data_IF_474081128587
#
_entry.id   IF_474081128587
#
_cell.length_a   1.000
_cell.length_b   1.000
_cell.length_c   1.000
_cell.angle_alpha   90.00
_cell.angle_beta   90.00
_cell.angle_gamma   90.00
#
_symmetry.space_group_name_H-M   'P 1'
#
loop_
_entity.id
_entity.type
_entity.pdbx_description
1 polymer ?
#
# COMPACT_ATOMS: atom_id res chain seq x y z
N UNK A 1 68.87 -43.70 37.97
CA UNK A 1 68.15 -43.73 35.93
C UNK A 1 67.14 -42.79 36.11
N UNK A 2 66.75 -42.21 35.29
CA UNK A 2 65.71 -41.80 34.33
C UNK A 2 64.46 -41.39 35.14
N UNK A 3 63.88 -40.00 34.91
CA UNK A 3 63.76 -39.10 34.69
C UNK A 3 61.85 -38.37 34.53
N UNK A 4 62.20 -37.08 35.02
CA UNK A 4 61.57 -36.21 34.35
C UNK A 4 60.02 -35.85 35.30
N UNK A 5 59.40 -35.29 35.98
CA UNK A 5 59.22 -33.86 36.08
C UNK A 5 57.96 -33.05 35.24
N UNK A 6 57.58 -32.32 36.34
CA UNK A 6 56.36 -31.13 35.44
C UNK A 6 55.09 -31.32 35.17
N UNK A 7 54.08 -30.65 36.43
CA UNK A 7 53.55 -30.09 36.58
C UNK A 7 52.65 -29.20 35.52
N UNK A 8 51.26 -28.69 35.96
CA UNK A 8 50.67 -27.82 34.88
C UNK A 8 49.17 -27.47 35.16
N UNK A 9 48.47 -26.62 36.21
CA UNK A 9 47.33 -26.32 36.90
C UNK A 9 46.74 -25.65 35.43
N UNK A 10 45.60 -25.73 35.19
CA UNK A 10 44.32 -24.97 34.66
C UNK A 10 43.18 -25.24 35.07
N UNK A 11 42.69 -24.46 35.80
CA UNK A 11 41.63 -23.28 35.61
C UNK A 11 40.72 -23.22 34.46
N UNK A 12 39.65 -23.47 35.25
CA UNK A 12 37.86 -23.33 34.82
C UNK A 12 37.97 -21.63 34.53
N UNK A 13 37.70 -21.10 33.60
CA UNK A 13 36.78 -19.92 33.21
C UNK A 13 35.86 -19.76 32.01
N UNK A 14 34.52 -19.60 32.34
CA UNK A 14 33.44 -18.72 31.51
C UNK A 14 33.42 -18.69 30.04
N UNK A 15 32.65 -19.96 29.03
CA UNK A 15 32.48 -19.40 28.02
C UNK A 15 30.79 -18.68 28.22
N UNK A 16 30.81 -18.24 28.31
CA UNK A 16 29.50 -16.97 28.18
C UNK A 16 28.95 -16.83 26.27
N UNK A 17 28.37 -17.48 26.02
CA UNK A 17 27.63 -17.40 24.80
C UNK A 17 27.53 -16.08 24.08
N UNK A 18 28.61 -15.26 23.43
CA UNK A 18 28.39 -14.54 22.20
C UNK A 18 27.52 -14.93 21.59
N UNK A 19 26.05 -14.17 21.84
CA UNK A 19 25.10 -14.31 20.62
C UNK A 19 26.10 -13.44 19.22
N UNK A 20 25.71 -13.98 17.98
CA UNK A 20 26.50 -13.34 17.02
C UNK A 20 25.41 -12.18 16.22
N UNK A 21 26.46 -10.93 17.06
CA UNK A 21 26.16 -9.92 16.36
C UNK A 21 26.26 -9.84 14.88
N UNK A 22 24.88 -9.90 14.00
CA UNK A 22 24.34 -9.40 12.52
C UNK A 22 25.33 -8.16 12.31
N UNK A 23 26.50 -8.04 12.23
CA UNK A 23 26.81 -7.02 11.34
C UNK A 23 26.70 -6.93 10.18
N UNK A 24 25.83 -5.66 9.74
CA UNK A 24 25.36 -4.97 9.04
C UNK A 24 26.62 -5.12 7.56
N UNK A 25 26.29 -5.31 6.79
CA UNK A 25 27.63 -5.62 5.35
C UNK A 25 28.44 -4.44 5.78
N UNK A 26 29.70 -3.82 5.66
CA UNK A 26 30.61 -3.36 6.28
C UNK A 26 30.46 -1.91 4.97
N UNK A 27 29.91 -0.81 5.02
CA UNK A 27 30.02 0.47 4.02
C UNK A 27 28.21 -0.04 3.24
N UNK A 28 27.43 -0.93 3.34
CA UNK A 28 26.37 -0.41 2.74
C UNK A 28 25.64 1.01 3.47
N UNK A 29 24.63 1.87 2.15
CA UNK A 29 25.18 1.31 1.06
C UNK A 29 26.40 2.38 0.42
N UNK A 30 27.53 1.23 -0.71
CA UNK A 30 28.00 1.47 -1.41
C UNK A 30 27.91 1.73 -3.09
N UNK A 31 27.02 1.41 -3.58
CA UNK A 31 26.27 1.43 -4.74
C UNK A 31 24.82 2.10 -5.01
N UNK A 32 24.33 2.58 -5.71
CA UNK A 32 22.51 2.49 -5.95
C UNK A 32 21.99 1.40 -5.74
N UNK A 33 20.80 1.89 -4.74
CA UNK A 33 19.50 1.37 -4.82
C UNK A 33 18.87 0.98 -5.87
N UNK A 34 18.10 0.08 -5.74
CA UNK A 34 16.61 0.12 -7.09
C UNK A 34 15.71 0.22 -6.30
N UNK A 35 14.53 0.90 -6.43
CA UNK A 35 13.45 0.83 -5.81
C UNK A 35 12.17 0.92 -7.26
N UNK A 36 11.75 -0.84 -7.09
CA UNK A 36 10.81 -1.03 -7.82
C UNK A 36 9.20 -0.53 -8.07
N UNK A 37 8.29 0.26 -8.48
CA UNK A 37 7.65 0.85 -8.15
C UNK A 37 6.38 0.34 -8.54
N UNK A 38 5.08 -0.10 -8.12
CA UNK A 38 4.11 -0.92 -9.50
C UNK A 38 3.28 -0.09 -10.46
N UNK A 39 3.32 1.21 -9.65
CA UNK A 39 2.72 2.40 -10.46
C UNK A 39 2.93 2.92 -11.26
N UNK A 40 2.38 3.30 -13.12
CA UNK A 40 2.37 3.59 -14.28
C UNK A 40 3.30 5.57 -13.91
N UNK A 41 4.56 5.55 -14.56
CA UNK A 41 5.75 6.76 -14.75
C UNK A 41 4.21 7.99 -14.59
N UNK A 42 4.61 8.84 -13.52
CA UNK A 42 3.95 10.35 -13.94
C UNK A 42 2.79 10.71 -12.78
N UNK A 43 2.17 9.23 -12.73
CA UNK A 43 1.16 9.04 -11.84
C UNK A 43 1.41 9.86 -10.50
N UNK A 44 0.54 10.60 -9.58
CA UNK A 44 0.86 10.59 -8.21
C UNK A 44 1.64 10.27 -6.94
N UNK A 45 1.35 8.98 -7.04
CA UNK A 45 2.20 7.65 -6.14
C UNK A 45 3.41 8.28 -7.04
N UNK A 46 3.77 8.00 -8.18
CA UNK A 46 5.12 7.78 -8.89
C UNK A 46 6.02 9.13 -8.39
N UNK A 47 5.44 10.24 -8.49
CA UNK A 47 5.67 11.27 -8.04
C UNK A 47 6.30 11.44 -6.36
N UNK A 48 5.57 10.90 -5.86
CA UNK A 48 5.95 10.75 -4.33
C UNK A 48 6.89 9.89 -3.92
N UNK A 49 6.84 9.02 -4.47
CA UNK A 49 8.18 8.06 -4.79
C UNK A 49 9.19 8.94 -5.20
N UNK A 50 9.20 8.95 -6.24
CA UNK A 50 10.35 10.30 -6.90
C UNK A 50 11.35 10.58 -5.69
N UNK A 51 10.09 11.48 -5.07
CA UNK A 51 10.69 12.89 -3.94
C UNK A 51 11.06 11.57 -3.04
N UNK A 52 10.32 10.90 -2.59
CA UNK A 52 11.08 10.20 -1.04
C UNK A 52 12.51 9.55 -1.63
N UNK A 53 12.34 9.05 -2.66
CA UNK A 53 14.30 8.40 -3.40
C UNK A 53 15.34 9.30 -3.30
N UNK A 54 14.35 10.77 -3.95
CA UNK A 54 16.07 12.20 -4.13
C UNK A 54 16.40 12.09 -2.40
N UNK A 55 15.20 12.25 -1.85
CA UNK A 55 15.33 12.97 -0.52
C UNK A 55 16.04 11.70 0.70
N UNK A 56 15.66 10.10 0.01
CA UNK A 56 16.65 9.39 0.58
C UNK A 56 18.30 8.87 0.23
N UNK A 57 18.18 9.50 -1.13
CA UNK A 57 19.49 9.51 -2.09
C UNK A 57 20.40 10.43 -0.89
N UNK A 58 20.00 11.84 -0.53
CA UNK A 58 21.00 12.76 0.16
C UNK A 58 21.25 12.43 1.62
N UNK A 59 20.38 11.37 2.25
CA UNK A 59 20.89 10.92 3.68
C UNK A 59 21.30 9.53 3.54
N UNK A 60 21.28 8.59 2.57
CA UNK A 60 22.20 7.63 2.41
C UNK A 60 23.25 7.46 1.64
N UNK A 61 23.59 9.02 1.02
CA UNK A 61 24.63 9.26 0.04
C UNK A 61 25.28 8.38 -0.99
N UNK A 62 23.99 7.60 -1.49
CA UNK A 62 24.22 6.45 -2.47
C UNK A 62 22.40 6.86 -3.38
N UNK A 63 22.36 7.21 -5.01
CA UNK A 63 21.51 6.96 -5.57
C UNK A 63 20.12 6.47 -5.64
N UNK A 64 19.19 6.53 -5.06
CA UNK A 64 18.05 5.64 -4.93
C UNK A 64 17.14 5.99 -6.88
N UNK A 65 17.26 4.83 -7.51
CA UNK A 65 16.31 4.95 -8.66
C UNK A 65 15.04 4.62 -8.49
N UNK A 66 14.52 5.05 -9.54
CA UNK A 66 13.48 4.62 -9.03
C UNK A 66 12.79 3.58 -10.15
N UNK A 67 12.53 2.65 -10.81
CA UNK A 67 11.81 1.94 -11.60
C UNK A 67 10.32 1.30 -11.59
N UNK A 68 9.83 2.11 -12.32
CA UNK A 68 8.20 1.46 -12.21
C UNK A 68 8.27 0.30 -13.45
N UNK A 69 7.22 -0.50 -12.81
CA UNK A 69 6.99 -1.80 -13.20
C UNK A 69 5.66 -2.31 -12.93
N UNK A 70 4.69 -1.36 -13.50
CA UNK A 70 3.14 -1.81 -13.70
C UNK A 70 2.46 -2.72 -14.12
N UNK A 71 1.70 -3.26 -13.42
CA UNK A 71 0.65 -4.41 -14.06
C UNK A 71 0.65 -5.63 -12.48
N UNK A 72 -0.89 -6.47 -13.32
CA UNK A 72 -1.06 -7.28 -12.06
C UNK A 72 -1.53 -6.46 -10.65
N UNK A 73 -2.08 -5.78 -10.60
CA UNK A 73 -2.53 -4.70 -9.47
C UNK A 73 -1.66 -4.52 -8.26
N UNK A 74 -0.61 -3.81 -9.18
CA UNK A 74 1.15 -3.61 -8.58
C UNK A 74 1.73 -4.46 -7.82
N UNK A 75 1.13 -5.65 -8.08
CA UNK A 75 2.28 -6.85 -7.46
C UNK A 75 3.29 -7.48 -7.96
N UNK A 76 3.57 -6.91 -9.25
CA UNK A 76 4.92 -7.44 -9.70
C UNK A 76 6.14 -7.30 -8.97
N UNK A 77 6.79 -5.73 -8.15
CA UNK A 77 7.44 -5.25 -8.20
C UNK A 77 7.67 -6.21 -6.67
N UNK A 78 6.75 -6.44 -5.78
CA UNK A 78 6.68 -7.24 -4.84
C UNK A 78 7.36 -9.36 -5.34
N UNK A 79 6.30 -9.19 -6.37
CA UNK A 79 7.01 -10.88 -6.95
C UNK A 79 8.63 -11.19 -6.89
N UNK A 80 9.39 -9.72 -7.84
CA UNK A 80 10.39 -9.96 -8.44
C UNK A 80 11.35 -10.26 -7.17
N UNK A 81 10.89 -9.77 -5.75
CA UNK A 81 11.89 -10.11 -4.71
C UNK A 81 12.14 -11.42 -4.52
N UNK A 82 11.12 -12.16 -4.99
CA UNK A 82 11.79 -13.96 -4.83
C UNK A 82 13.05 -14.10 -5.57
N UNK A 83 13.40 -13.47 -6.62
CA UNK A 83 14.83 -13.82 -7.51
C UNK A 83 15.35 -12.75 -7.30
N UNK A 84 15.49 -11.99 -6.50
CA UNK A 84 16.15 -10.83 -5.91
C UNK A 84 17.26 -11.01 -4.59
N UNK A 85 18.63 -11.11 -4.94
CA UNK A 85 19.46 -10.76 -4.14
C UNK A 85 19.37 -10.41 -2.52
N UNK A 86 19.41 -11.08 -1.43
CA UNK A 86 18.68 -9.80 -0.15
C UNK A 86 19.91 -9.20 0.35
N UNK A 87 20.61 -8.65 -0.77
CA UNK A 87 21.34 -7.29 0.15
C UNK A 87 21.22 -5.98 0.12
N UNK A 88 19.77 -5.47 -0.21
CA UNK A 88 19.55 -4.11 0.30
C UNK A 88 19.40 -3.04 -0.86
N UNK A 89 20.16 -3.59 -2.05
CA UNK A 89 20.02 -2.89 -3.32
C UNK A 89 19.05 -3.01 -4.28
N UNK A 90 18.57 -3.61 -4.20
CA UNK A 90 16.80 -4.02 -4.66
C UNK A 90 16.01 -3.85 -3.68
N UNK A 91 14.72 -2.72 -3.56
CA UNK A 91 13.62 -2.81 -2.56
C UNK A 91 12.22 -2.46 -3.41
N UNK A 92 11.40 -3.34 -3.21
CA UNK A 92 10.32 -3.08 -3.94
C UNK A 92 8.89 -2.55 -3.39
N UNK A 93 8.16 -1.53 -3.68
CA UNK A 93 6.74 -1.24 -3.27
C UNK A 93 5.43 -2.20 -3.05
N UNK A 94 5.19 -1.96 -2.15
CA UNK A 94 4.32 -3.16 -1.36
C UNK A 94 2.77 -2.45 -1.27
N UNK A 95 2.09 -2.70 -2.30
CA UNK A 95 0.46 -2.11 -1.97
C UNK A 95 -0.64 -3.32 -1.15
N UNK A 96 -1.84 -3.09 -0.68
CA UNK A 96 -2.57 -3.74 -0.38
C UNK A 96 -2.82 -4.84 -1.50
N UNK A 97 -3.20 -4.92 -2.39
CA UNK A 97 -2.58 -6.20 -3.14
C UNK A 97 -2.62 -7.32 -3.52
N UNK A 98 -1.08 -7.08 -2.63
CA UNK A 98 -0.02 -8.13 -2.68
C UNK A 98 -0.66 -9.23 -1.43
N UNK A 99 -1.27 -9.10 -0.65
CA UNK A 99 -1.91 -9.73 0.33
C UNK A 99 -3.15 -10.43 0.16
N UNK A 100 -3.83 -9.95 -1.05
CA UNK A 100 -4.75 -10.55 -1.58
C UNK A 100 -4.69 -11.67 -2.34
N UNK A 101 -3.30 -11.23 -3.80
CA UNK A 101 -3.12 -12.11 -4.61
C UNK A 101 -3.11 -13.33 -4.47
N UNK A 102 -1.89 -14.19 -3.04
CA UNK A 102 -2.45 -16.10 -2.84
C UNK A 102 -3.75 -16.33 -2.93
N UNK A 103 -4.99 -15.68 -2.80
CA UNK A 103 -6.19 -15.74 -2.95
C UNK A 103 -6.60 -15.86 -4.17
N UNK A 104 -6.41 -14.66 -4.85
CA UNK A 104 -7.02 -14.47 -5.95
C UNK A 104 -6.53 -15.35 -7.35
N UNK A 105 -5.41 -15.88 -7.04
CA UNK A 105 -4.48 -16.61 -8.32
C UNK A 105 -3.53 -17.31 -7.61
N UNK A 106 -3.11 -18.94 -8.75
CA UNK A 106 -2.45 -19.50 -8.09
C UNK A 106 -1.03 -18.99 -8.41
N UNK A 107 -0.47 -18.78 -7.37
CA UNK A 107 0.67 -18.43 -6.80
C UNK A 107 2.35 -19.21 -6.05
N UNK A 108 3.65 -19.12 -6.53
CA UNK A 108 4.44 -19.79 -5.43
C UNK A 108 4.85 -19.49 -4.11
N UNK A 109 4.45 -18.32 -3.92
CA UNK A 109 5.26 -17.12 -3.16
C UNK A 109 4.01 -16.69 -1.87
N UNK A 110 4.83 -16.63 -1.03
CA UNK A 110 3.99 -15.89 0.35
C UNK A 110 4.09 -14.70 0.65
N UNK A 111 3.47 -13.58 0.18
CA UNK A 111 3.94 -12.28 0.82
C UNK A 111 4.40 -11.90 2.69
N UNK A 112 3.75 -13.26 3.58
CA UNK A 112 4.76 -13.00 4.75
C UNK A 112 5.62 -13.57 4.86
N UNK A 113 5.91 -14.61 4.65
CA UNK A 113 7.18 -15.28 4.76
C UNK A 113 8.55 -15.03 3.49
N UNK A 114 8.08 -14.29 2.39
CA UNK A 114 9.20 -14.50 1.16
C UNK A 114 9.54 -12.85 1.20
N UNK A 115 8.54 -12.08 2.09
CA UNK A 115 9.22 -10.48 1.78
C UNK A 115 9.55 -10.06 3.18
N UNK A 116 10.61 -8.87 3.41
CA UNK A 116 10.46 -8.42 4.75
C UNK A 116 10.47 -7.20 4.53
N UNK A 117 9.63 -6.49 5.77
CA UNK A 117 9.16 -5.16 5.83
C UNK A 117 9.90 -4.03 6.06
N UNK A 118 10.08 -3.31 5.01
CA UNK A 118 10.93 -1.78 6.01
C UNK A 118 10.05 -0.94 6.40
N UNK A 119 9.09 -0.25 5.94
CA UNK A 119 8.45 0.63 6.41
C UNK A 119 7.64 0.98 5.82
N UNK A 120 6.22 1.50 6.23
CA UNK A 120 4.58 1.72 5.59
C UNK A 120 4.97 3.53 5.48
N UNK A 121 4.48 3.59 4.61
CA UNK A 121 4.63 4.90 4.04
C UNK A 121 3.19 6.13 4.08
N UNK A 122 2.40 5.93 3.55
CA UNK A 122 1.27 7.03 3.20
C UNK A 122 0.11 5.86 2.76
N UNK A 123 -1.48 6.40 2.51
CA UNK A 123 -2.24 6.12 2.19
C UNK A 123 -2.98 6.83 1.73
N UNK A 124 -4.48 6.11 0.72
CA UNK A 124 -4.72 7.01 -0.24
C UNK A 124 -6.24 6.61 0.62
N UNK A 125 -6.61 8.23 0.41
CA UNK A 125 -8.07 8.19 1.08
C UNK A 125 -9.10 7.88 -0.08
N UNK A 126 -9.81 6.69 0.43
CA UNK A 126 -10.72 6.77 -0.71
C UNK A 126 -12.04 7.48 -0.42
N UNK A 127 -12.33 7.61 -1.65
CA UNK A 127 -13.76 8.39 -2.05
C UNK A 127 -14.64 7.79 -2.64
N UNK A 128 -16.07 8.20 -2.48
CA UNK A 128 -17.45 7.77 -3.37
C UNK A 128 -17.72 9.20 -3.81
N UNK A 129 -17.50 9.41 -5.54
CA UNK A 129 -17.67 10.72 -5.64
C UNK A 129 -19.24 10.16 -7.02
N UNK A 130 -19.90 10.95 -6.93
CA UNK A 130 -20.90 11.64 -8.37
C UNK A 130 -20.82 12.70 -8.90
N UNK A 131 -21.54 13.17 -10.05
CA UNK A 131 -21.68 14.36 -10.37
C UNK A 131 -22.42 15.46 -9.30
N UNK A 132 -21.87 16.88 -9.15
CA UNK A 132 -22.52 17.03 -8.50
C UNK A 132 -24.00 17.74 -9.25
N UNK A 133 -24.62 17.56 -10.30
CA UNK A 133 -25.59 17.74 -11.10
C UNK A 133 -26.59 16.49 -10.79
N UNK A 134 -26.01 15.13 -10.44
CA UNK A 134 -26.74 14.05 -10.25
C UNK A 134 -27.73 14.13 -9.34
N UNK A 135 -29.03 13.56 -8.93
CA UNK A 135 -30.02 13.47 -8.26
C UNK A 135 -29.40 12.92 -6.65
N UNK A 136 -28.27 12.13 -6.67
CA UNK A 136 -27.56 11.27 -5.84
C UNK A 136 -27.27 12.16 -5.07
N UNK A 137 -27.40 12.20 -3.17
CA UNK A 137 -26.78 12.97 -2.67
C UNK A 137 -26.09 12.51 -1.43
N UNK A 138 -26.33 11.26 -1.35
CA UNK A 138 -25.96 10.69 -0.15
C UNK A 138 -26.11 9.27 -0.43
N UNK A 139 -24.92 8.09 0.11
CA UNK A 139 -25.09 6.98 0.05
C UNK A 139 -26.56 6.41 0.18
N UNK A 140 -27.22 6.80 1.10
CA UNK A 140 -29.00 5.94 0.83
C UNK A 140 -29.56 6.07 -0.24
N UNK A 141 -29.43 7.29 -0.80
CA UNK A 141 -30.06 7.76 -2.07
C UNK A 141 -29.13 6.51 -3.19
N UNK A 142 -27.66 6.20 -3.23
CA UNK A 142 -26.74 5.71 -3.89
C UNK A 142 -27.46 3.70 -3.65
N UNK A 143 -27.52 3.79 -2.44
CA UNK A 143 -28.00 2.47 -2.09
C UNK A 143 -29.75 2.21 -2.97
N UNK A 144 -30.26 3.24 -2.51
CA UNK A 144 -31.65 3.09 -2.80
C UNK A 144 -32.29 3.23 -4.69
N UNK A 145 -31.34 4.17 -5.63
CA UNK A 145 -31.20 3.53 -6.73
C UNK A 145 -30.66 2.24 -7.20
N UNK A 146 -29.62 2.05 -6.53
CA UNK A 146 -29.14 0.39 -6.95
C UNK A 146 -30.10 -0.72 -6.71
N UNK A 147 -31.02 -0.37 -5.55
CA UNK A 147 -31.99 -1.25 -5.31
C UNK A 147 -32.98 -1.56 -5.78
N UNK A 148 -33.46 -0.25 -6.44
CA UNK A 148 -34.72 0.43 -7.42
C UNK A 148 -34.34 -0.24 -9.40
N UNK A 149 -32.84 -0.78 -9.20
CA UNK A 149 -32.34 -0.21 -10.66
C UNK A 149 -31.23 -1.35 -10.19
N UNK A 150 -31.47 -2.79 -10.33
CA UNK A 150 -30.38 -3.81 -9.95
C UNK A 150 -29.48 -3.70 -11.29
N UNK A 151 -28.07 -3.31 -10.81
CA UNK A 151 -26.87 -3.48 -11.93
C UNK A 151 -26.53 -2.47 -13.18
N UNK A 152 -27.67 -1.38 -12.65
CA UNK A 152 -27.59 0.07 -13.75
C UNK A 152 -26.50 0.83 -13.10
N UNK A 153 -26.84 1.02 -11.91
CA UNK A 153 -25.41 1.77 -11.30
C UNK A 153 -24.07 1.46 -11.84
N UNK A 154 -23.88 2.61 -12.43
CA UNK A 154 -22.04 2.01 -12.94
C UNK A 154 -21.35 3.19 -12.37
N UNK A 155 -19.98 2.76 -11.96
CA UNK A 155 -19.05 2.91 -11.14
C UNK A 155 -17.85 3.09 -11.73
N UNK A 156 -17.15 3.63 -11.60
CA UNK A 156 -15.49 3.49 -12.33
C UNK A 156 -14.84 3.30 -10.92
N UNK A 157 -13.38 2.80 -11.56
CA UNK A 157 -12.19 2.38 -10.42
C UNK A 157 -10.40 2.43 -11.17
N UNK A 158 -9.70 2.49 -10.75
CA UNK A 158 -8.72 2.63 -11.14
C UNK A 158 -8.26 0.77 -11.90
N UNK A 159 -9.31 -0.04 -11.70
CA UNK A 159 -8.94 -1.30 -12.17
C UNK A 159 -9.60 -2.93 -11.61
N UNK A 160 -9.71 -3.77 -11.95
CA UNK A 160 -10.09 -4.95 -11.39
C UNK A 160 -9.03 -5.50 -10.33
N UNK A 161 -10.01 -5.52 -9.57
CA UNK A 161 -9.31 -6.11 -7.45
C UNK A 161 -8.57 -5.39 -7.24
N UNK A 162 -8.66 -3.73 -7.73
CA UNK A 162 -8.01 -2.67 -7.01
C UNK A 162 -8.81 -2.73 -5.31
N UNK A 163 -8.18 -1.78 -4.75
CA UNK A 163 -9.11 -1.65 -3.22
C UNK A 163 -10.09 -0.78 -3.79
N UNK A 164 -10.65 -0.02 -4.23
CA UNK A 164 -11.54 0.47 -4.64
C UNK A 164 -12.76 -0.40 -4.98
N UNK A 165 -12.44 -1.15 -5.85
CA UNK A 165 -12.99 -2.24 -6.61
C UNK A 165 -13.84 -3.08 -5.26
N UNK A 166 -12.73 -3.60 -4.46
CA UNK A 166 -13.63 -4.10 -3.44
C UNK A 166 -14.54 -4.21 -2.21
N UNK A 167 -13.74 -2.75 -2.14
CA UNK A 167 -14.50 -1.52 -1.16
C UNK A 167 -15.81 -1.90 -1.64
N UNK A 168 -16.17 -1.49 -2.82
CA UNK A 168 -17.51 -1.11 -3.41
C UNK A 168 -18.33 -2.48 -3.99
N UNK A 169 -17.78 -3.32 -3.76
CA UNK A 169 -17.88 -5.06 -3.66
C UNK A 169 -18.47 -5.28 -2.05
N UNK A 170 -18.08 -5.08 -1.43
CA UNK A 170 -18.05 -5.17 0.14
C UNK A 170 -19.01 -4.63 0.56
N UNK A 171 -19.71 -3.40 0.07
CA UNK A 171 -20.61 -2.17 0.27
C UNK A 171 -21.59 -2.75 -0.37
N UNK A 172 -21.48 -3.20 -1.56
CA UNK A 172 -23.02 -4.06 -2.19
C UNK A 172 -23.15 -5.28 -1.95
N UNK A 173 -22.17 -5.80 -1.46
CA UNK A 173 -23.13 -7.51 -0.36
C UNK A 173 -23.70 -6.91 1.13
N UNK A 174 -22.95 -6.00 1.66
CA UNK A 174 -23.60 -5.60 3.27
C UNK A 174 -25.18 -4.99 2.93
N UNK A 175 -24.85 -3.85 2.13
CA UNK A 175 -26.53 -2.86 1.48
C UNK A 175 -27.50 -4.15 0.77
N UNK A 176 -27.36 -5.24 0.04
CA UNK A 176 -27.99 -6.49 -0.59
C UNK A 176 -27.97 -5.65 -1.55
N UNK A 177 -27.47 -5.28 -2.54
CA UNK A 177 -27.41 -4.65 -4.19
C UNK A 177 -26.58 -4.82 -4.92
N UNK A 178 -26.74 -4.62 -5.99
CA UNK A 178 -25.84 -4.64 -7.40
C UNK A 178 -25.45 -3.84 -7.98
N UNK A 179 -24.02 -3.49 -8.25
CA UNK A 179 -23.82 -2.35 -8.87
C UNK A 179 -23.12 -2.62 -10.37
N UNK A 180 -22.70 -1.84 -11.59
CA UNK A 180 -22.11 -2.61 -12.26
C UNK A 180 -20.62 -1.63 -12.42
N UNK A 181 -19.48 -2.55 -12.53
CA UNK A 181 -18.27 -2.33 -12.57
C UNK A 181 -17.98 -1.65 -13.83
N UNK A 182 -16.92 -0.42 -14.03
CA UNK A 182 -16.48 -0.08 -15.30
C UNK A 182 -14.45 -0.26 -14.62
N UNK A 183 -14.08 -1.22 -14.92
CA UNK A 183 -13.10 -0.96 -14.89
C UNK A 183 -12.01 0.05 -15.93
N UNK A 184 -10.94 0.93 -15.40
CA UNK A 184 -10.13 1.54 -15.91
C UNK A 184 -8.69 1.58 -16.36
N UNK A 185 -7.88 1.55 -16.96
CA UNK A 185 -6.17 1.47 -16.57
C UNK A 185 -5.42 2.36 -15.64
N UNK A 186 -6.48 2.91 -15.13
CA UNK A 186 -5.72 3.72 -13.64
C UNK A 186 -6.73 4.80 -13.13
N UNK A 187 -6.80 5.52 -12.39
CA UNK A 187 -7.60 6.74 -11.68
C UNK A 187 -8.14 7.68 -12.79
N UNK A 188 -7.28 8.69 -13.70
CA UNK A 188 -7.18 9.69 -13.91
C UNK A 188 -8.11 9.47 -15.13
N UNK A 189 -8.07 8.16 -15.74
CA UNK A 189 -8.91 7.69 -16.98
C UNK A 189 -10.65 7.48 -16.40
N UNK A 190 -10.61 6.66 -15.26
CA UNK A 190 -11.91 6.81 -14.16
C UNK A 190 -12.70 8.09 -14.52
N UNK A 191 -11.51 8.82 -13.58
CA UNK A 191 -12.47 10.25 -13.75
C UNK A 191 -12.49 11.42 -14.92
N UNK A 192 -11.99 11.23 -15.80
CA UNK A 192 -12.02 11.32 -17.17
C UNK A 192 -13.90 10.97 -17.72
N UNK A 193 -13.88 10.20 -17.37
CA UNK A 193 -15.02 8.74 -17.82
C UNK A 193 -16.19 9.19 -16.90
N UNK A 194 -15.94 9.63 -15.49
CA UNK A 194 -17.23 10.35 -14.83
C UNK A 194 -17.64 12.16 -14.87
N UNK A 195 -16.45 12.95 -15.60
CA UNK A 195 -16.89 13.95 -16.12
C UNK A 195 -17.40 13.77 -17.53
N UNK A 196 -17.09 13.72 -18.38
CA UNK A 196 -17.64 12.73 -19.84
C UNK A 196 -19.01 12.65 -19.75
N UNK A 197 -19.81 12.23 -18.08
CA UNK A 197 -21.01 11.38 -17.84
C UNK A 197 -21.04 9.57 -18.81
N UNK A 198 -20.17 8.84 -18.86
CA UNK A 198 -19.51 8.03 -19.32
C UNK A 198 -20.47 6.61 -18.00
N UNK A 199 -20.04 7.46 -16.65
CA UNK A 199 -20.42 6.49 -15.51
C UNK A 199 -20.79 7.49 -14.54
N UNK A 200 -21.97 6.59 -13.65
CA UNK A 200 -22.69 7.42 -12.75
C UNK A 200 -22.11 7.96 -11.61
N UNK A 201 -21.17 7.33 -11.50
CA UNK A 201 -20.36 7.32 -10.22
C UNK A 201 -18.52 7.32 -10.05
N UNK A 202 -17.54 7.33 -9.20
CA UNK A 202 -16.30 7.03 -9.39
C UNK A 202 -16.05 6.75 -7.50
N UNK A 203 -15.18 5.60 -7.58
CA UNK A 203 -14.46 4.76 -6.42
C UNK A 203 -13.60 4.88 -6.73
N UNK A 204 -12.49 5.95 -6.05
CA UNK A 204 -10.96 5.78 -6.11
C UNK A 204 -10.79 6.73 -5.42
N UNK A 205 -8.84 7.09 -4.85
CA UNK A 205 -7.86 7.62 -4.31
C UNK A 205 -8.09 9.26 -4.85
N UNK A 206 -7.41 10.12 -4.35
CA UNK A 206 -8.42 11.25 -4.08
C UNK A 206 -8.32 12.89 -5.30
N UNK A 207 -7.99 11.30 -6.70
CA UNK A 207 -8.27 12.48 -7.87
C UNK A 207 -9.04 13.18 -8.44
N UNK A 208 -10.19 13.01 -7.64
CA UNK A 208 -11.73 13.88 -7.52
C UNK A 208 -12.04 14.61 -6.89
N UNK A 209 -10.48 15.11 -5.87
CA UNK A 209 -11.23 16.45 -4.28
C UNK A 209 -10.87 17.81 -5.10
N UNK A 210 -10.28 17.80 -6.12
CA UNK A 210 -10.07 19.44 -6.99
C UNK A 210 -11.31 19.32 -7.64
N UNK A 211 -12.14 18.41 -7.95
CA UNK A 211 -13.45 18.44 -8.72
C UNK A 211 -14.76 18.63 -7.59
N UNK A 212 -14.56 17.59 -6.04
CA UNK A 212 -15.16 18.23 -5.17
C UNK A 212 -14.98 19.88 -4.64
N UNK A 213 -13.79 20.34 -4.23
CA UNK A 213 -13.87 21.63 -4.03
C UNK A 213 -14.33 22.54 -5.03
N UNK A 214 -14.05 22.47 -6.36
CA UNK A 214 -14.83 23.17 -7.50
C UNK A 214 -16.39 23.55 -7.74
N UNK A 215 -17.16 22.57 -6.88
CA UNK A 215 -18.05 22.00 -7.03
C UNK A 215 -18.86 21.07 -8.24
N UNK A 216 -18.30 20.23 -9.14
CA UNK A 216 -18.39 19.68 -10.52
C UNK A 216 -18.39 18.04 -9.58
N UNK A 217 -17.87 17.33 -8.51
CA UNK A 217 -18.32 16.34 -8.18
C UNK A 217 -19.26 16.84 -6.72
N UNK A 218 -19.66 15.75 -6.02
CA UNK A 218 -19.85 15.44 -4.55
C UNK A 218 -19.47 14.56 -4.43
N UNK A 219 -18.77 14.28 -3.20
CA UNK A 219 -18.45 13.18 -2.58
C UNK A 219 -19.59 13.08 -1.29
N UNK A 220 -19.72 11.53 -1.65
CA UNK A 220 -20.92 10.94 -0.94
C UNK A 220 -20.50 10.27 0.55
N UNK A 221 -19.84 9.76 0.34
CA UNK A 221 -18.30 8.90 1.64
C UNK A 221 -16.91 9.02 1.09
N UNK A 222 -16.34 8.58 2.04
CA UNK A 222 -14.95 8.40 2.52
C UNK A 222 -14.45 6.93 3.29
N UNK A 223 -13.37 6.47 2.85
CA UNK A 223 -13.36 5.15 3.41
C UNK A 223 -12.25 5.05 4.86
N UNK A 224 -12.12 5.91 5.23
CA UNK A 224 -11.40 6.54 6.63
C UNK A 224 -12.60 5.63 8.06
N UNK A 225 -11.60 5.42 8.42
CA UNK A 225 -11.86 5.16 10.14
C UNK A 225 -12.97 6.29 10.48
N UNK A 226 -12.17 6.99 10.77
CA UNK A 226 -12.06 8.49 10.76
C UNK A 226 -12.28 9.50 9.80
N UNK A 227 -13.57 10.86 9.73
CA UNK A 227 -13.52 11.91 8.59
C UNK A 227 -12.27 12.42 8.26
N UNK A 228 -11.82 12.24 7.13
CA UNK A 228 -11.08 13.36 6.43
C UNK A 228 -11.25 14.80 7.13
N UNK A 229 -9.64 14.99 7.32
CA UNK A 229 -9.69 16.58 7.90
C UNK A 229 -9.97 17.40 6.52
N UNK A 230 -9.83 17.46 5.26
CA UNK A 230 -9.99 18.27 4.27
C UNK A 230 -11.79 18.03 4.00
N UNK A 231 -12.24 16.73 3.99
CA UNK A 231 -14.06 16.24 3.83
C UNK A 231 -14.39 16.41 5.20
N UNK A 232 -14.15 17.03 6.11
CA UNK A 232 -14.93 16.70 7.19
C UNK A 232 -16.23 16.30 7.41
N UNK A 233 -17.33 17.65 6.26
CA UNK A 233 -18.55 17.17 6.26
C UNK A 233 -18.82 15.82 5.19
N UNK A 234 -18.28 15.04 4.87
CA UNK A 234 -18.47 14.08 4.60
C UNK A 234 -18.18 12.64 5.31
N UNK A 235 -19.12 11.96 5.50
CA UNK A 235 -18.89 10.78 6.39
C UNK A 235 -18.24 9.59 5.94
N UNK A 236 -17.76 8.83 6.63
CA UNK A 236 -17.18 7.67 6.60
C UNK A 236 -18.03 6.76 6.25
N UNK A 237 -17.57 5.25 5.14
CA UNK A 237 -18.69 4.25 5.42
C UNK A 237 -19.36 3.80 6.61
N UNK A 238 -18.12 3.63 7.76
CA UNK A 238 -18.31 3.35 8.72
C UNK A 238 -19.48 3.92 9.97
N UNK A 239 -19.36 5.65 9.79
CA UNK A 239 -20.14 6.01 10.54
C UNK A 239 -21.29 5.64 9.33
N UNK A 240 -21.82 5.76 8.27
CA UNK A 240 -22.73 4.93 8.16
C UNK A 240 -23.49 3.74 7.94
N UNK A 241 -22.92 2.83 9.22
CA UNK A 241 -23.39 1.31 9.33
C UNK A 241 -22.33 0.10 8.81
N UNK A 242 -21.14 0.60 7.53
CA UNK A 242 -21.01 -0.23 6.86
C UNK A 242 -19.69 -0.73 7.46
N UNK A 243 -19.50 -2.04 7.72
CA UNK A 243 -18.19 -2.58 8.40
C UNK A 243 -16.68 -2.16 7.50
N UNK A 244 -16.58 -1.11 6.78
CA UNK A 244 -15.82 -1.02 5.76
C UNK A 244 -14.93 0.38 6.47
N UNK A 245 -13.86 -0.44 5.95
CA UNK A 245 -12.28 0.80 6.39
C UNK A 245 -11.35 0.71 5.42
N UNK A 246 -11.41 1.64 4.43
CA UNK A 246 -10.35 1.70 3.32
C UNK A 246 -9.41 2.13 3.42
N UNK A 247 -8.15 2.47 3.95
CA UNK A 247 -7.28 3.54 4.08
C UNK A 247 -6.07 3.24 2.29
N UNK A 248 -5.88 1.68 2.39
CA UNK A 248 -5.54 1.16 1.27
C UNK A 248 -3.19 1.39 1.75
N UNK A 249 -3.16 1.53 2.59
CA UNK A 249 -1.27 2.30 2.82
C UNK A 249 -0.99 0.93 1.83
N UNK A 250 0.25 1.57 1.75
CA UNK A 250 1.79 1.01 1.22
C UNK A 250 3.06 1.33 1.98
N UNK A 251 4.22 0.76 1.11
CA UNK A 251 4.62 1.22 1.80
C UNK A 251 6.32 0.34 0.99
N UNK A 252 7.60 -0.26 1.73
CA UNK A 252 8.45 -0.67 1.01
C UNK A 252 9.01 -1.49 2.09
N UNK A 253 9.84 -2.67 1.02
CA UNK A 253 9.83 -4.10 1.54
C UNK A 253 11.62 -4.61 0.39
N UNK A 254 11.72 -5.86 1.25
CA UNK A 254 13.50 -6.42 0.75
C UNK A 254 12.70 -7.84 0.39
N UNK A 255 13.67 -8.44 -0.11
CA UNK A 255 13.77 -10.05 -0.09
C UNK A 255 14.04 -10.26 1.88
N UNK A 256 13.48 -11.50 1.71
CA UNK A 256 12.95 -11.94 3.45
C UNK A 256 14.02 -11.67 3.61
N UNK A 257 15.66 -12.49 3.19
CA UNK A 257 16.82 -13.00 3.96
C UNK A 257 17.66 -11.62 4.22
N UNK A 258 17.45 -10.55 3.96
CA UNK A 258 17.84 -8.95 4.22
C UNK A 258 18.33 -8.62 5.41
N UNK A 259 19.88 -8.62 5.47
CA UNK A 259 20.33 -8.76 6.84
C UNK A 259 19.52 -7.86 7.56
N UNK A 260 19.01 -7.55 8.87
CA UNK A 260 18.04 -6.86 9.41
C UNK A 260 18.51 -4.98 9.60
N UNK A 261 20.56 -5.48 9.91
CA UNK A 261 20.68 -3.79 9.92
C UNK A 261 20.84 -2.88 8.36
N UNK A 262 20.80 -4.00 7.54
CA UNK A 262 20.66 -3.42 6.28
C UNK A 262 18.81 -2.94 6.12
N UNK A 263 17.94 -3.09 6.60
CA UNK A 263 16.84 -2.79 6.74
C UNK A 263 16.54 -1.83 7.40
N UNK A 264 17.28 -1.78 8.55
CA UNK A 264 17.24 -0.95 9.59
C UNK A 264 17.66 0.81 9.17
N UNK A 265 19.26 0.48 7.99
CA UNK A 265 19.53 1.75 7.12
C UNK A 265 18.47 2.43 6.42
N UNK A 266 17.99 1.33 5.72
CA UNK A 266 16.79 1.72 4.67
C UNK A 266 15.76 2.63 5.46
N UNK A 267 14.79 1.76 6.65
CA UNK A 267 14.16 2.18 7.47
C UNK A 267 14.44 3.76 7.92
N UNK A 268 15.39 3.55 8.61
CA UNK A 268 15.80 5.23 8.86
C UNK A 268 15.69 6.22 8.10
N UNK A 269 16.80 5.64 6.69
CA UNK A 269 16.64 6.85 5.46
C UNK A 269 15.38 7.25 5.04
N UNK A 270 14.90 6.11 4.48
CA UNK A 270 13.16 6.51 4.49
C UNK A 270 12.31 7.58 5.60
N UNK A 271 12.16 6.62 6.82
CA UNK A 271 11.81 7.60 7.27
C UNK A 271 12.03 8.88 7.60
N UNK A 272 13.31 9.25 7.83
CA UNK A 272 13.90 10.69 7.79
C UNK A 272 13.29 11.96 6.61
N UNK A 273 13.45 10.73 5.33
CA UNK A 273 12.67 11.44 4.10
C UNK A 273 11.34 11.31 4.00
N UNK A 274 10.11 11.40 4.72
CA UNK A 274 9.00 11.25 4.92
C UNK A 274 8.74 12.39 5.63
N UNK A 275 9.67 12.82 6.83
CA UNK A 275 9.84 14.08 7.12
C UNK A 275 10.04 15.31 6.78
N UNK A 276 10.66 15.29 5.49
CA UNK A 276 11.05 16.35 4.87
C UNK A 276 9.94 17.25 4.26
N UNK A 277 10.00 18.44 4.14
CA UNK A 277 9.08 19.38 3.94
C UNK A 277 8.38 18.96 2.26
N UNK A 278 9.24 18.83 1.48
CA UNK A 278 9.19 18.24 0.23
C UNK A 278 7.93 17.81 -0.08
N UNK A 279 8.49 16.17 0.32
CA UNK A 279 7.41 14.94 0.53
C UNK A 279 6.66 15.17 1.11
N UNK A 280 5.63 15.78 2.64
CA UNK A 280 4.58 16.25 2.82
C UNK A 280 3.97 16.85 1.60
N UNK A 281 5.06 18.04 1.22
CA UNK A 281 4.25 19.08 0.10
C UNK A 281 3.37 17.57 -0.99
N UNK A 282 4.43 16.96 -1.46
CA UNK A 282 3.82 16.02 -2.69
C UNK A 282 2.94 15.29 -2.67
N UNK A 283 3.15 14.74 -1.02
CA UNK A 283 1.78 13.77 -0.66
C UNK A 283 0.27 14.79 -0.67
N UNK A 284 0.46 16.49 -0.24
CA UNK A 284 -0.49 17.23 0.33
C UNK A 284 -1.58 17.58 -1.16
N UNK A 285 -0.36 18.00 -2.51
CA UNK A 285 -0.94 17.91 -3.69
C UNK A 285 -1.32 16.83 -4.35
N UNK A 286 -0.94 16.18 -3.85
CA UNK A 286 -1.71 14.81 -4.28
C UNK A 286 -2.73 13.76 -2.94
N UNK A 287 -3.49 14.66 -2.70
CA UNK A 287 -4.11 13.80 -1.30
C UNK A 287 -3.94 12.80 -0.69
N UNK A 288 -2.72 12.54 -0.58
CA UNK A 288 -2.08 11.29 0.15
C UNK A 288 -1.93 11.43 1.36
N UNK A 289 -2.18 10.81 2.46
CA UNK A 289 -2.50 10.63 3.56
C UNK A 289 -0.99 9.98 4.24
N UNK A 290 0.05 10.66 5.16
CA UNK A 290 1.09 9.86 5.72
C UNK A 290 0.57 8.58 6.79
N UNK A 291 1.11 7.87 6.36
CA UNK A 291 0.64 6.60 7.49
C UNK A 291 1.61 5.37 7.20
N UNK A 292 2.99 6.28 8.55
CA UNK A 292 3.91 5.53 8.91
C UNK A 292 3.49 4.76 9.42
N UNK A 293 4.13 3.19 9.34
CA UNK A 293 4.28 2.23 9.95
C UNK A 293 5.93 1.65 10.07
N UNK A 294 6.40 1.41 11.33
CA UNK A 294 7.79 1.05 11.78
C UNK A 294 7.81 -0.26 10.97
N UNK A 295 9.50 -0.95 10.31
CA UNK A 295 9.11 -2.55 10.10
C UNK A 295 8.15 -3.24 10.84
N UNK A 296 7.80 -3.01 12.12
CA UNK A 296 7.44 -4.25 12.96
C UNK A 296 5.62 -3.86 13.12
N UNK A 297 5.86 -2.68 13.09
CA UNK A 297 4.23 -1.99 12.17
C UNK A 297 3.61 -2.93 11.38
N UNK A 298 4.72 -2.73 10.41
CA UNK A 298 4.09 -3.01 8.98
C UNK A 298 3.98 -4.41 8.85
N UNK A 299 4.98 -5.22 9.58
CA UNK A 299 5.22 -6.76 9.42
C UNK A 299 3.33 -7.56 10.02
N UNK A 300 3.17 -6.61 11.37
CA UNK A 300 2.10 -6.99 11.59
C UNK A 300 0.47 -6.39 10.12
N UNK A 301 0.66 -5.87 10.35
CA UNK A 301 -0.28 -4.99 9.28
C UNK A 301 -0.27 -6.11 8.49
N UNK A 302 0.68 -6.69 7.46
CA UNK A 302 1.18 -7.67 6.19
C UNK A 302 0.08 -8.33 6.91
N UNK A 303 0.24 -8.98 7.94
CA UNK A 303 -0.38 -10.30 8.44
C UNK A 303 -1.88 -10.31 8.90
N UNK A 304 -2.35 -8.78 9.23
CA UNK A 304 -3.46 -8.86 9.71
C UNK A 304 -4.42 -8.75 8.19
N UNK A 305 -4.02 -7.76 7.43
CA UNK A 305 -4.39 -7.73 6.35
C UNK A 305 -4.37 -8.72 5.30
N UNK A 306 -3.39 -10.03 5.51
CA UNK A 306 -3.77 -10.91 4.96
C UNK A 306 -4.57 -11.83 5.21
N UNK A 307 -5.28 -11.68 6.55
CA UNK A 307 -6.73 -12.26 6.95
C UNK A 307 -8.07 -11.74 6.59
N UNK A 308 -7.90 -10.69 7.13
CA UNK A 308 -9.17 -9.54 6.37
C UNK A 308 -9.06 -9.46 5.08
N UNK A 309 -8.35 -9.70 4.05
CA UNK A 309 -8.21 -10.09 2.67
C UNK A 309 -8.81 -11.20 1.93
N UNK A 310 -8.52 -12.68 2.94
CA UNK A 310 -9.22 -13.79 2.83
C UNK A 310 -10.54 -13.21 3.25
N UNK A 311 -11.13 -13.37 4.15
CA UNK A 311 -12.39 -13.39 4.71
C UNK A 311 -13.20 -12.48 4.15
N UNK A 312 -12.60 -11.24 3.26
CA UNK A 312 -13.05 -10.39 2.04
C UNK A 312 -13.94 -11.35 1.01
N UNK A 313 -12.27 -11.57 0.48
CA UNK A 313 -12.68 -12.57 -1.12
C UNK A 313 -13.52 -13.68 -0.60
N UNK A 314 -13.52 -14.44 0.67
CA UNK A 314 -14.44 -15.55 0.81
C UNK A 314 -16.08 -14.77 0.86
N UNK A 315 -16.05 -13.77 1.65
CA UNK A 315 -17.54 -13.46 2.11
C UNK A 315 -18.11 -12.78 0.50
N UNK A 316 -17.15 -11.67 -0.17
CA UNK A 316 -17.82 -11.53 -1.55
C UNK A 316 -17.63 -12.73 -2.53
N UNK A 317 -17.77 -13.51 -2.40
CA UNK A 317 -17.99 -14.96 -3.77
C UNK A 317 -16.94 -14.52 -4.61
N UNK A 318 -15.57 -13.61 -4.67
CA UNK A 318 -14.78 -13.76 -5.91
C UNK A 318 -13.69 -14.81 -5.83
N UNK A 319 -14.28 -15.70 -6.29
CA UNK A 319 -13.39 -17.12 -7.00
C UNK A 319 -12.18 -16.74 -7.62
N UNK A 320 -10.94 -17.66 -7.44
CA UNK A 320 -9.48 -17.80 -7.70
C UNK A 320 -9.81 -17.68 -9.61
N UNK A 321 -9.13 -17.04 -9.70
CA UNK A 321 -9.15 -17.18 -11.16
C UNK A 321 -7.86 -17.73 -11.99
#
# INVERSE_FOLDING_TARGET
MQRRHFLGTMIAAAGAGAAPATRAQPGFPSRPIRMLVGFAPGGATDVAFRVLAQNAAAILKQPVVVENKPGAGMVIPAQMMQATAPDGYTIAQIAVSVFRTPYLVKTAWDPLKDLKYIIGLAAYPFGLVVPASSPIRTVADYIAYAKANPGTMTYGTPGTLSSPHLTMEDLAFQAGVKFNHVPYKGGAEALAALLGGHIMSLADGPSWAQYVESGQLRLLATGGETRSARFSAAPTLKELGYDIVQNAPFGLAAPRDTDPGVVRILHDAFKQSMEMDNYRAALKQYDLEPAYLSSEQFTRFAADTMQKEKLLIDRIGLRRL
#
